data_IF_481352327032
#
_entry.id   IF_481352327032
#
_cell.length_a   1.000
_cell.length_b   1.000
_cell.length_c   1.000
_cell.angle_alpha   90.00
_cell.angle_beta   90.00
_cell.angle_gamma   90.00
#
_symmetry.space_group_name_H-M   'P 1'
#
loop_
_entity.id
_entity.type
_entity.pdbx_description
1 polymer ?
#
# COMPACT_ATOMS: atom_id res chain seq x y z
N UNK A 1 13.68 -21.32 -19.39
CA UNK A 1 13.17 -21.31 -18.23
C UNK A 1 11.62 -21.50 -18.33
N UNK A 2 11.25 -22.48 -17.63
CA UNK A 2 9.70 -22.63 -17.54
C UNK A 2 8.63 -21.34 -17.43
N UNK A 3 7.51 -21.79 -17.36
CA UNK A 3 6.78 -20.55 -17.88
C UNK A 3 5.90 -20.19 -15.75
N UNK A 4 6.78 -21.72 -14.84
CA UNK A 4 6.46 -21.24 -13.87
C UNK A 4 7.57 -20.35 -13.16
N UNK A 5 9.09 -20.61 -13.79
CA UNK A 5 9.69 -19.94 -13.13
C UNK A 5 9.54 -18.48 -13.19
N UNK A 6 9.45 -18.24 -14.40
CA UNK A 6 8.79 -16.55 -14.92
C UNK A 6 7.86 -15.79 -13.90
N UNK A 7 6.33 -16.40 -13.75
CA UNK A 7 6.10 -15.97 -12.88
C UNK A 7 6.31 -16.27 -11.63
N UNK A 8 6.85 -16.76 -11.21
CA UNK A 8 7.60 -17.05 -9.56
C UNK A 8 8.41 -15.39 -9.22
N UNK A 9 8.79 -15.51 -10.33
CA UNK A 9 10.20 -14.07 -10.23
C UNK A 9 9.42 -12.53 -11.05
N UNK A 10 8.25 -12.85 -11.11
CA UNK A 10 7.56 -11.45 -10.88
C UNK A 10 6.52 -11.49 -9.68
N UNK A 11 6.32 -12.32 -8.99
CA UNK A 11 5.42 -12.31 -7.43
C UNK A 11 6.67 -11.82 -6.73
N UNK A 12 7.39 -11.87 -6.88
CA UNK A 12 8.63 -11.95 -6.06
C UNK A 12 9.32 -10.19 -6.08
N UNK A 13 9.34 -9.74 -7.68
CA UNK A 13 9.78 -8.43 -7.51
C UNK A 13 8.87 -7.55 -7.23
N UNK A 14 7.16 -8.27 -7.10
CA UNK A 14 6.10 -7.73 -7.02
C UNK A 14 5.78 -7.33 -5.17
N UNK A 15 7.33 -8.59 -4.63
CA UNK A 15 6.88 -8.27 -3.28
C UNK A 15 5.64 -8.88 -2.83
N UNK A 16 4.92 -9.84 -3.66
CA UNK A 16 3.69 -10.57 -3.11
C UNK A 16 3.60 -11.96 -3.20
N UNK A 17 5.38 -12.74 -3.58
CA UNK A 17 5.34 -13.80 -3.80
C UNK A 17 5.12 -14.96 -2.64
N UNK A 18 4.90 -14.49 -1.68
CA UNK A 18 4.58 -15.40 0.21
C UNK A 18 3.38 -15.79 -0.07
N UNK A 19 2.28 -15.26 -1.31
CA UNK A 19 0.83 -15.19 -1.60
C UNK A 19 0.40 -15.76 -2.60
N UNK A 20 1.47 -16.61 -3.75
CA UNK A 20 1.55 -17.39 -4.70
C UNK A 20 0.56 -18.49 -4.37
N UNK A 21 0.43 -19.07 -3.61
CA UNK A 21 -0.70 -20.00 -3.04
C UNK A 21 -1.85 -19.53 -3.18
N UNK A 22 -2.54 -18.02 -2.98
CA UNK A 22 -3.69 -17.31 -3.23
C UNK A 22 -4.32 -16.84 -4.16
N UNK A 23 -2.91 -16.03 -4.74
CA UNK A 23 -3.06 -15.56 -5.76
C UNK A 23 -2.20 -15.42 -7.26
N UNK A 24 -2.56 -16.33 -8.04
CA UNK A 24 -1.86 -16.19 -9.75
C UNK A 24 -1.86 -15.78 -10.85
N UNK A 25 -0.71 -15.43 -11.70
CA UNK A 25 -0.99 -14.68 -12.32
C UNK A 25 -1.69 -15.71 -13.73
N UNK A 26 -3.15 -15.09 -14.05
CA UNK A 26 -3.88 -15.61 -15.05
C UNK A 26 -4.00 -14.78 -16.45
N UNK A 27 -4.38 -14.79 -17.43
CA UNK A 27 -4.72 -14.34 -19.06
C UNK A 27 -5.43 -13.12 -18.93
N UNK A 28 -5.36 -12.19 -19.03
CA UNK A 28 -6.75 -11.33 -19.56
C UNK A 28 -8.01 -11.88 -20.76
N UNK A 29 -8.95 -12.01 -20.53
CA UNK A 29 -9.66 -12.46 -21.07
C UNK A 29 -9.82 -12.48 -22.93
N UNK A 30 -8.78 -11.29 -23.03
CA UNK A 30 -8.81 -10.74 -24.59
C UNK A 30 -7.34 -11.31 -24.93
N UNK A 31 -6.52 -11.46 -24.27
CA UNK A 31 -5.06 -11.88 -24.30
C UNK A 31 -4.19 -13.76 -23.54
N UNK A 32 -3.28 -14.16 -24.47
CA UNK A 32 -3.24 -15.00 -23.98
C UNK A 32 -1.60 -14.52 -22.55
N UNK A 33 -1.86 -13.17 -22.31
CA UNK A 33 -0.60 -12.78 -21.45
C UNK A 33 -1.58 -12.63 -20.39
N UNK A 34 -1.07 -12.66 -19.00
CA UNK A 34 -1.26 -12.12 -17.69
C UNK A 34 -0.89 -10.13 -17.32
N UNK A 35 -0.14 -9.90 -18.51
CA UNK A 35 0.51 -8.76 -18.63
C UNK A 35 -0.05 -7.85 -19.71
N UNK A 36 -0.27 -6.29 -19.27
CA UNK A 36 -0.97 -5.54 -20.43
C UNK A 36 0.19 -4.29 -20.18
N UNK A 37 0.90 -3.68 -21.37
CA UNK A 37 1.35 -2.70 -20.87
C UNK A 37 0.60 -1.58 -22.24
N UNK A 38 -0.73 -0.90 -21.78
CA UNK A 38 -1.39 -0.21 -22.24
C UNK A 38 -1.38 1.70 -21.26
N UNK A 39 -2.22 2.43 -22.53
CA UNK A 39 -2.84 4.02 -21.77
C UNK A 39 -3.74 3.99 -20.68
N UNK A 40 -3.31 3.66 -19.54
CA UNK A 40 -4.58 4.12 -18.45
C UNK A 40 -5.91 5.29 -18.85
N UNK A 41 -7.26 5.39 -18.32
CA UNK A 41 -7.31 6.58 -18.40
C UNK A 41 -7.57 8.19 -18.15
N UNK A 42 -6.32 8.02 -17.79
CA UNK A 42 -5.39 9.52 -18.21
C UNK A 42 -4.55 9.69 -19.36
N UNK A 43 -4.53 8.61 -20.16
CA UNK A 43 -3.46 8.15 -21.41
C UNK A 43 -2.28 7.74 -20.81
N UNK A 44 -1.93 8.01 -19.24
CA UNK A 44 -0.49 7.47 -18.99
C UNK A 44 -0.08 6.10 -19.44
N UNK A 45 0.61 5.42 -19.97
CA UNK A 45 1.21 4.20 -20.05
C UNK A 45 1.35 3.68 -19.12
N UNK A 46 0.61 2.44 -18.50
CA UNK A 46 0.60 1.71 -17.23
C UNK A 46 0.87 0.31 -17.67
N UNK A 47 1.50 -0.45 -16.52
CA UNK A 47 1.93 -1.75 -16.48
C UNK A 47 0.38 -2.77 -15.97
N UNK A 48 -0.36 -3.30 -16.20
CA UNK A 48 -1.45 -4.44 -15.89
C UNK A 48 -1.17 -5.26 -15.44
N UNK A 49 -1.01 -5.98 -14.44
CA UNK A 49 -0.97 -7.24 -13.94
C UNK A 49 -2.26 -7.99 -13.55
N UNK A 50 -2.62 -9.11 -14.20
CA UNK A 50 -3.69 -9.57 -14.00
C UNK A 50 -3.17 -11.09 -12.97
N UNK A 51 -3.90 -10.97 -11.48
CA UNK A 51 -4.10 -11.89 -10.40
C UNK A 51 -5.34 -12.71 -10.41
N UNK A 52 -5.28 -13.53 -10.30
CA UNK A 52 -6.64 -14.38 -10.18
C UNK A 52 -6.47 -15.19 -8.96
N UNK A 53 -7.49 -15.46 -7.72
CA UNK A 53 -7.85 -16.21 -6.45
C UNK A 53 -7.77 -17.79 -7.84
N UNK A 54 -6.82 -18.99 -7.14
CA UNK A 54 -7.30 -20.27 -7.73
C UNK A 54 -8.72 -20.82 -6.66
N UNK A 55 -9.40 -21.43 -6.93
CA UNK A 55 -10.55 -21.97 -5.99
C UNK A 55 -10.17 -22.67 -4.98
N UNK A 56 -10.04 -22.22 -4.12
CA UNK A 56 -9.33 -22.69 -3.03
C UNK A 56 -10.39 -23.35 -1.59
N UNK A 57 -10.22 -24.15 -1.15
CA UNK A 57 -11.14 -24.40 0.54
C UNK A 57 -11.06 -23.18 1.43
N UNK A 58 -12.49 -23.05 1.57
CA UNK A 58 -12.82 -21.76 2.39
C UNK A 58 -13.56 -21.82 3.85
N UNK A 59 -13.33 -20.97 4.43
CA UNK A 59 -14.02 -21.71 6.06
C UNK A 59 -14.95 -19.86 5.76
N UNK A 60 -16.48 -19.97 6.43
CA UNK A 60 -16.91 -18.31 6.11
C UNK A 60 -16.53 -18.08 7.52
N UNK A 61 -16.41 -16.57 7.31
CA UNK A 61 -15.71 -16.01 8.13
C UNK A 61 -16.87 -15.60 9.63
N UNK A 62 -17.84 -15.93 9.14
CA UNK A 62 -19.34 -15.28 9.98
C UNK A 62 -19.33 -16.81 10.95
N UNK A 63 -19.14 -17.90 10.77
CA UNK A 63 -19.75 -18.92 11.28
C UNK A 63 -18.83 -19.86 11.37
N UNK A 64 -17.65 -19.69 10.85
CA UNK A 64 -16.43 -20.82 11.26
C UNK A 64 -16.56 -21.90 10.22
N UNK A 65 -18.22 -21.79 9.41
CA UNK A 65 -18.81 -23.50 8.43
C UNK A 65 -17.10 -23.80 7.40
N UNK A 66 -17.22 -24.75 7.10
CA UNK A 66 -16.38 -25.54 6.31
C UNK A 66 -16.50 -25.51 4.89
N UNK A 67 -16.10 -25.17 4.22
CA UNK A 67 -16.64 -25.62 2.16
C UNK A 67 -17.90 -25.42 2.40
N UNK A 68 -19.38 -24.90 2.78
CA UNK A 68 -20.44 -25.08 2.66
C UNK A 68 -20.33 -23.53 2.48
N UNK A 69 -20.16 -23.06 1.07
CA UNK A 69 -20.56 -21.78 0.34
C UNK A 69 -20.92 -22.14 -1.30
N UNK A 70 -21.47 -21.17 -1.71
CA UNK A 70 -21.88 -20.74 -3.08
C UNK A 70 -21.35 -19.52 -3.46
N UNK A 71 -20.36 -20.22 -4.52
CA UNK A 71 -19.62 -18.33 -5.40
C UNK A 71 -21.02 -18.01 -5.92
N UNK A 72 -20.84 -16.48 -6.07
CA UNK A 72 -21.71 -15.79 -6.35
C UNK A 72 -21.21 -14.92 -7.86
N UNK A 73 -19.99 -15.95 -8.10
CA UNK A 73 -19.18 -15.45 -9.17
C UNK A 73 -17.72 -14.35 -8.88
N UNK A 74 -17.19 -14.38 -10.27
CA UNK A 74 -16.05 -13.63 -9.57
C UNK A 74 -16.00 -11.78 -9.50
N UNK A 75 -15.84 -11.45 -8.77
CA UNK A 75 -15.09 -9.77 -9.18
C UNK A 75 -13.80 -9.58 -9.04
N UNK A 76 -13.43 -8.35 -10.16
CA UNK A 76 -12.32 -7.64 -10.08
C UNK A 76 -11.79 -6.27 -9.35
N UNK A 77 -10.70 -5.99 -8.92
CA UNK A 77 -10.49 -4.88 -7.97
C UNK A 77 -9.15 -4.78 -9.03
N UNK A 78 -8.55 -3.28 -8.88
CA UNK A 78 -7.36 -2.51 -9.46
C UNK A 78 -6.71 -2.09 -8.52
N UNK A 79 -5.38 -2.46 -7.99
CA UNK A 79 -4.53 -1.99 -6.85
C UNK A 79 -3.48 -1.62 -7.30
N UNK A 80 -3.38 -0.08 -7.14
CA UNK A 80 -2.13 1.07 -7.25
C UNK A 80 -1.09 -0.36 -6.80
N UNK A 81 0.26 -0.45 -7.45
CA UNK A 81 1.51 -0.91 -6.88
C UNK A 81 2.58 0.04 -7.41
N UNK A 82 3.74 0.08 -6.45
CA UNK A 82 5.18 0.76 -6.99
C UNK A 82 5.16 0.99 -7.88
N UNK A 83 5.39 2.16 -8.70
CA UNK A 83 6.03 2.01 -10.40
C UNK A 83 7.28 1.16 -11.09
N UNK A 84 7.56 0.84 -11.30
CA UNK A 84 8.63 0.44 -11.92
C UNK A 84 9.64 1.50 -12.81
N UNK A 85 10.35 2.07 -12.38
CA UNK A 85 10.96 3.49 -12.75
C UNK A 85 9.88 4.39 -12.89
N UNK A 86 9.89 5.04 -14.62
CA UNK A 86 8.78 5.99 -14.96
C UNK A 86 6.88 5.23 -15.15
N UNK A 87 6.95 3.31 -15.22
CA UNK A 87 5.85 3.16 -15.43
C UNK A 87 4.89 2.69 -14.31
N UNK A 88 4.07 3.60 -13.90
CA UNK A 88 3.05 3.56 -13.33
C UNK A 88 2.69 1.76 -13.41
N UNK A 89 2.41 0.61 -12.32
CA UNK A 89 1.75 -0.69 -11.94
C UNK A 89 0.55 -0.70 -11.13
N UNK A 90 -0.46 -1.66 -11.83
CA UNK A 90 -1.74 -1.74 -11.62
C UNK A 90 -1.74 -3.56 -11.50
N UNK A 91 -2.41 -4.05 -10.04
CA UNK A 91 -2.31 -5.43 -9.77
C UNK A 91 -3.91 -5.03 -10.66
N UNK A 92 -4.80 -6.09 -11.42
CA UNK A 92 -6.10 -6.55 -11.81
C UNK A 92 -6.05 -7.82 -10.99
N UNK A 93 -7.13 -8.07 -9.80
CA UNK A 93 -6.91 -8.62 -8.77
C UNK A 93 -8.61 -9.05 -8.99
N UNK A 94 -8.36 -10.79 -9.53
CA UNK A 94 -9.77 -11.38 -9.20
C UNK A 94 -9.96 -12.32 -8.58
N UNK A 95 -11.04 -12.29 -7.79
CA UNK A 95 -11.71 -12.47 -6.62
C UNK A 95 -13.02 -13.41 -6.35
N UNK A 96 -13.15 -14.25 -5.81
CA UNK A 96 -14.54 -14.84 -5.55
C UNK A 96 -15.39 -13.95 -4.77
N UNK A 97 -16.59 -14.13 -4.44
CA UNK A 97 -17.58 -13.88 -3.78
C UNK A 97 -18.55 -14.97 -3.26
N UNK A 98 -18.95 -15.01 -2.15
CA UNK A 98 -19.49 -16.26 -1.80
C UNK A 98 -21.25 -16.00 -0.29
N UNK A 99 -22.06 -16.80 -0.38
CA UNK A 99 -22.79 -17.10 0.28
C UNK A 99 -22.69 -18.05 0.89
N UNK A 100 -22.79 -18.14 2.58
CA UNK A 100 -22.81 -19.58 3.56
C UNK A 100 -24.30 -19.93 3.40
N UNK A 101 -23.99 -21.52 3.27
CA UNK A 101 -25.32 -22.00 3.29
C UNK A 101 -25.77 -22.45 4.80
N UNK A 102 -25.01 -22.11 5.80
CA UNK A 102 -25.25 -22.15 7.25
C UNK A 102 -25.91 -21.31 7.64
N UNK A 103 -25.15 -20.06 7.37
CA UNK A 103 -25.68 -18.68 8.53
C UNK A 103 -26.19 -17.54 7.11
N UNK A 104 -26.11 -18.06 5.71
CA UNK A 104 -26.63 -17.38 4.73
C UNK A 104 -25.65 -15.64 4.62
N UNK A 105 -24.74 -15.36 5.06
CA UNK A 105 -24.18 -14.28 5.49
C UNK A 105 -23.29 -14.57 4.12
N UNK A 106 -23.08 -13.03 3.12
CA UNK A 106 -22.04 -12.94 2.29
C UNK A 106 -21.01 -12.92 2.87
N UNK A 107 -19.78 -12.99 1.99
CA UNK A 107 -18.38 -12.87 2.01
C UNK A 107 -17.72 -12.64 1.26
N UNK A 108 -16.29 -11.89 0.82
CA UNK A 108 -15.61 -11.96 -0.57
C UNK A 108 -13.94 -12.85 -0.06
N UNK A 109 -13.24 -13.54 -0.71
CA UNK A 109 -12.02 -13.92 -0.33
C UNK A 109 -11.49 -12.70 -0.12
N UNK A 110 -10.52 -12.91 0.68
CA UNK A 110 -9.50 -12.14 1.18
C UNK A 110 -8.25 -11.47 0.29
N UNK A 111 -8.41 -10.24 0.29
CA UNK A 111 -6.60 -10.13 -0.99
C UNK A 111 -5.52 -9.52 -0.12
N UNK A 112 -4.90 -10.71 0.77
CA UNK A 112 -3.88 -10.67 1.84
C UNK A 112 -2.70 -9.27 1.45
N UNK A 113 -2.48 -8.50 0.30
CA UNK A 113 -1.50 -7.48 -0.03
C UNK A 113 -2.36 -6.37 -0.41
N UNK A 114 -3.49 -6.60 -0.12
CA UNK A 114 -4.38 -5.06 0.28
C UNK A 114 -4.10 -4.72 1.32
N UNK A 115 -3.91 -3.28 1.22
CA UNK A 115 -3.81 -2.23 2.07
C UNK A 115 -5.26 -1.89 2.74
N UNK A 116 -5.44 -1.84 3.87
CA UNK A 116 -6.48 -1.77 4.65
C UNK A 116 -8.35 -1.73 3.86
N UNK A 117 -7.75 -2.49 2.75
CA UNK A 117 -9.31 -2.11 1.81
C UNK A 117 -9.67 -1.02 0.98
N UNK A 118 -7.77 -0.33 0.95
CA UNK A 118 -8.08 0.64 -0.15
C UNK A 118 -7.30 -0.06 -1.39
N UNK A 119 -7.39 0.71 -2.82
CA UNK A 119 -7.15 0.27 -4.06
C UNK A 119 -5.68 0.44 -4.06
N UNK A 120 -4.73 0.35 -3.05
CA UNK A 120 -3.54 -0.30 -2.96
C UNK A 120 -2.68 -1.17 -2.36
N UNK A 121 -1.46 -1.44 -2.71
CA UNK A 121 -1.04 -2.76 -2.53
C UNK A 121 -0.34 -2.48 -0.88
N UNK A 122 0.22 -3.26 -0.26
CA UNK A 122 0.80 -2.86 1.01
C UNK A 122 2.19 -2.65 0.61
N UNK A 123 2.68 -3.03 -0.28
CA UNK A 123 4.08 -2.74 -0.75
C UNK A 123 4.33 -1.26 -1.01
N UNK A 124 3.59 -1.22 -2.05
CA UNK A 124 3.43 0.44 -2.29
C UNK A 124 2.53 1.37 -1.32
N UNK A 125 2.25 0.76 -0.18
CA UNK A 125 2.03 2.31 0.63
C UNK A 125 3.27 2.08 1.57
N UNK A 126 4.11 1.43 1.73
CA UNK A 126 4.83 0.75 2.59
C UNK A 126 6.39 1.29 1.96
N UNK A 127 6.09 1.78 0.64
CA UNK A 127 7.19 2.49 -0.36
C UNK A 127 7.21 4.12 -0.38
N UNK A 128 5.41 4.14 0.54
CA UNK A 128 5.23 5.81 0.05
C UNK A 128 5.70 6.30 1.57
N UNK A 129 6.02 5.60 2.52
CA UNK A 129 6.09 5.58 3.45
C UNK A 129 7.11 5.65 4.04
N UNK A 130 8.08 4.85 2.97
CA UNK A 130 9.65 5.49 2.94
C UNK A 130 9.95 6.60 2.28
N UNK A 131 9.45 7.20 1.23
CA UNK A 131 9.84 8.47 0.55
C UNK A 131 9.16 9.37 1.48
N UNK A 132 8.33 9.52 2.41
CA UNK A 132 8.03 10.69 2.85
C UNK A 132 9.31 11.03 4.35
N UNK A 133 10.19 9.97 4.57
CA UNK A 133 11.35 10.28 5.29
C UNK A 133 11.92 11.21 4.90
N UNK A 134 12.04 11.11 3.20
CA UNK A 134 12.90 12.45 2.25
C UNK A 134 12.44 13.45 2.24
N UNK A 135 12.92 14.39 1.84
CA UNK A 135 12.97 15.87 1.23
C UNK A 135 11.51 16.18 -0.30
N UNK A 136 10.18 15.00 -0.01
CA UNK A 136 9.51 14.87 -1.05
C UNK A 136 7.93 15.52 -0.29
N UNK A 137 7.61 16.32 -0.97
CA UNK A 137 6.55 16.92 -0.89
C UNK A 137 5.20 15.57 -0.66
N UNK A 138 4.42 16.14 -0.39
CA UNK A 138 2.83 14.77 -0.32
C UNK A 138 2.57 15.01 -1.40
N UNK A 139 2.60 15.81 -2.47
CA UNK A 139 1.78 15.65 -3.66
C UNK A 139 3.22 15.09 -4.84
N UNK A 140 3.82 15.01 -4.32
CA UNK A 140 5.02 14.28 -5.19
C UNK A 140 5.13 12.85 -5.40
N UNK A 141 5.11 12.60 -3.80
CA UNK A 141 4.46 11.16 -3.47
C UNK A 141 3.22 10.23 -3.72
N UNK A 142 2.47 11.32 -4.11
CA UNK A 142 1.06 10.78 -4.23
C UNK A 142 0.88 10.36 -6.07
N UNK A 143 1.93 11.21 -6.44
CA UNK A 143 2.19 11.10 -7.97
C UNK A 143 2.70 10.12 -8.27
N UNK A 144 3.78 9.63 -7.37
CA UNK A 144 4.99 8.49 -7.88
C UNK A 144 4.28 7.47 -7.56
N UNK A 145 3.85 7.42 -6.62
CA UNK A 145 2.68 6.15 -6.17
C UNK A 145 1.49 5.93 -6.19
N UNK A 146 0.66 6.83 -7.61
CA UNK A 146 -0.43 6.86 -8.09
C UNK A 146 -1.42 6.69 -7.11
N UNK A 147 -1.44 6.92 -5.80
CA UNK A 147 -2.48 7.35 -5.06
C UNK A 147 -3.22 9.08 -4.76
N UNK A 148 -4.51 9.09 -4.36
CA UNK A 148 -4.64 10.58 -4.25
C UNK A 148 -4.56 11.18 -3.14
N UNK A 149 -3.86 11.89 -2.75
CA UNK A 149 -3.59 13.40 -1.79
C UNK A 149 -4.16 12.50 -0.41
N UNK A 150 -5.72 12.66 -0.67
CA UNK A 150 -6.05 12.70 0.55
C UNK A 150 -5.68 11.08 1.59
N UNK A 151 -5.47 9.93 0.56
CA UNK A 151 -5.24 9.26 0.74
C UNK A 151 -3.76 9.03 0.72
N UNK A 152 -2.64 10.03 0.80
CA UNK A 152 -1.32 9.78 1.42
C UNK A 152 -1.43 10.76 2.85
N UNK A 153 -1.90 11.67 3.05
CA UNK A 153 -2.51 12.28 4.47
C UNK A 153 -3.21 11.36 5.16
N UNK A 154 -4.19 10.15 5.05
CA UNK A 154 -4.33 9.38 5.91
C UNK A 154 -3.57 8.57 5.91
N UNK A 155 -2.50 7.95 5.06
CA UNK A 155 -1.28 6.89 5.59
C UNK A 155 -0.81 7.26 6.23
N UNK A 156 -0.31 8.83 6.31
CA UNK A 156 0.72 9.55 7.19
C UNK A 156 0.41 9.70 8.49
N UNK A 157 -0.90 9.89 8.97
CA UNK A 157 -1.59 10.32 10.00
C UNK A 157 -1.90 8.80 10.76
N UNK A 158 -2.06 7.68 9.93
CA UNK A 158 -2.04 6.35 10.57
C UNK A 158 -1.06 5.64 10.58
N UNK A 159 0.23 6.02 10.32
CA UNK A 159 1.22 4.99 10.16
C UNK A 159 2.72 5.86 10.75
N UNK A 160 2.66 7.32 10.65
CA UNK A 160 3.20 7.81 11.51
C UNK A 160 2.64 8.57 12.90
N UNK A 161 3.54 8.20 13.79
CA UNK A 161 3.42 8.17 15.60
C UNK A 161 4.44 9.58 15.89
N UNK A 162 4.23 10.83 15.92
CA UNK A 162 5.21 11.48 16.77
C UNK A 162 5.51 11.15 18.22
N UNK A 163 6.07 10.77 18.82
CA UNK A 163 6.52 10.22 20.10
C UNK A 163 6.24 11.50 20.87
N UNK A 164 5.29 10.94 21.86
CA UNK A 164 4.94 11.85 23.11
C UNK A 164 6.58 12.82 23.68
N UNK A 165 6.47 13.84 24.00
CA UNK A 165 7.32 14.53 24.32
C UNK A 165 8.09 14.17 25.67
N UNK A 166 9.76 13.30 25.45
CA UNK A 166 10.35 12.84 26.53
C UNK A 166 10.46 13.42 27.74
N UNK A 167 10.16 12.99 28.87
CA UNK A 167 10.64 13.35 30.27
C UNK A 167 11.90 13.30 30.56
N UNK A 168 13.26 13.23 29.79
CA UNK A 168 14.40 13.60 30.68
C UNK A 168 15.46 14.57 29.64
N UNK A 169 15.29 15.89 30.31
CA UNK A 169 16.08 16.56 30.06
C UNK A 169 17.55 16.24 29.24
N UNK A 170 18.17 16.36 28.65
CA UNK A 170 19.46 16.24 28.60
C UNK A 170 20.37 17.17 29.72
N UNK A 171 21.81 16.79 30.02
CA UNK A 171 22.16 17.51 30.81
C UNK A 171 22.71 18.56 29.99
N UNK A 172 22.84 18.55 28.57
CA UNK A 172 22.94 20.13 27.90
C UNK A 172 22.13 20.04 26.81
N UNK A 173 21.54 21.20 26.36
CA UNK A 173 20.47 21.45 25.60
C UNK A 173 21.67 22.26 24.40
N UNK A 174 20.96 22.80 23.37
CA UNK A 174 21.45 23.37 22.14
C UNK A 174 19.82 24.50 21.58
N UNK A 175 19.51 25.40 21.44
CA UNK A 175 18.67 25.73 20.80
C UNK A 175 18.61 27.23 19.68
N UNK A 176 18.38 27.09 18.60
CA UNK A 176 18.40 27.18 17.67
C UNK A 176 17.20 27.73 16.90
N UNK A 177 16.90 29.40 16.51
CA UNK A 177 15.63 29.80 15.60
C UNK A 177 16.12 29.45 14.33
N UNK A 178 14.54 28.87 13.30
CA UNK A 178 14.83 28.79 11.80
C UNK A 178 13.40 29.22 11.62
N UNK A 179 13.61 29.69 10.30
CA UNK A 179 12.43 30.56 10.08
C UNK A 179 10.96 29.15 9.39
N UNK A 180 10.46 29.24 9.99
CA UNK A 180 9.35 27.95 9.67
C UNK A 180 8.58 28.50 8.56
N UNK A 181 7.70 27.68 7.71
CA UNK A 181 5.99 27.99 7.33
C UNK A 181 4.98 27.66 7.97
N UNK A 182 4.78 28.11 8.87
CA UNK A 182 3.79 27.47 10.12
C UNK A 182 2.49 28.75 9.96
N UNK A 183 1.15 27.73 10.36
CA UNK A 183 -0.18 29.03 10.49
C UNK A 183 0.17 29.87 11.55
N UNK A 184 0.95 30.00 12.50
CA UNK A 184 1.25 30.29 14.27
C UNK A 184 2.10 31.47 13.89
N UNK A 185 3.25 31.22 13.32
CA UNK A 185 4.18 32.04 13.62
C UNK A 185 5.42 32.08 12.48
N UNK A 186 5.89 32.82 12.21
CA UNK A 186 7.34 33.28 11.19
C UNK A 186 8.88 32.06 11.90
N UNK A 187 9.00 31.99 12.69
CA UNK A 187 9.31 31.17 13.05
C UNK A 187 9.71 29.89 14.05
N UNK A 188 10.36 29.30 14.67
CA UNK A 188 10.48 28.22 15.51
C UNK A 188 11.85 27.66 16.03
N UNK A 189 11.62 27.52 17.36
CA UNK A 189 12.65 27.24 18.16
C UNK A 189 12.94 25.44 18.04
N UNK A 190 14.18 25.45 17.56
CA UNK A 190 15.17 23.87 17.55
C UNK A 190 15.44 23.75 18.82
N UNK A 191 15.13 22.44 19.52
CA UNK A 191 15.91 21.83 20.44
C UNK A 191 16.38 20.85 20.46
N UNK A 192 18.17 20.87 20.22
CA UNK A 192 18.78 19.88 20.12
C UNK A 192 19.37 19.42 21.02
N UNK A 193 19.80 18.03 21.38
CA UNK A 193 21.05 17.43 22.22
C UNK A 193 22.57 17.67 21.40
N UNK A 194 23.11 18.62 21.80
CA UNK A 194 24.27 18.63 20.89
C UNK A 194 25.56 17.62 21.22
N UNK A 195 24.88 16.65 21.89
CA UNK A 195 26.26 15.62 22.56
C UNK A 195 25.77 14.61 21.34
N UNK A 196 23.91 14.10 21.11
CA UNK A 196 23.91 13.26 20.37
C UNK A 196 23.39 13.52 18.64
N UNK A 197 23.41 14.68 18.65
CA UNK A 197 22.71 15.53 17.13
C UNK A 197 21.08 14.75 16.90
N UNK A 198 20.73 14.73 17.90
CA UNK A 198 19.27 14.65 18.08
C UNK A 198 18.33 15.48 18.13
N UNK A 199 17.19 16.03 17.27
CA UNK A 199 16.39 17.04 17.86
C UNK A 199 15.32 16.48 19.11
N UNK A 200 15.40 16.79 20.16
CA UNK A 200 14.74 16.82 21.06
C UNK A 200 13.37 17.27 21.26
N UNK A 201 12.90 18.99 20.06
CA UNK A 201 11.94 19.08 19.94
C UNK A 201 11.44 20.10 19.38
N UNK A 202 10.17 20.57 18.24
CA UNK A 202 10.35 21.86 17.46
C UNK A 202 9.75 22.80 18.08
N UNK A 203 9.63 24.15 18.55
CA UNK A 203 8.80 24.44 19.17
C UNK A 203 8.41 25.83 18.38
N UNK A 204 6.94 26.12 18.32
CA UNK A 204 5.90 27.08 17.33
C UNK A 204 6.63 28.25 18.40
N UNK A 205 6.41 29.67 17.72
CA UNK A 205 6.72 30.75 18.50
C UNK A 205 4.93 31.15 18.50
#
# INVERSE_FOLDING_TARGET
>A
MSNTDYINVILEILQINVFSHLFVPAPFMDSSSCIKKIPDSNGVITLFIHLQSPVAPLVCPHCSSFNHHISKGLRSIELKHFSFGSIPVVLVVSYHRYICKDCSSYFSENIPFQFDNRKATVPNVQSALFEMKENHSMASISRMHGLGKNTIYRIFNENIHIPDRFYHLSSVISIDEFKATSDKGTYAFNIVDPITGKTLDIIED
#
